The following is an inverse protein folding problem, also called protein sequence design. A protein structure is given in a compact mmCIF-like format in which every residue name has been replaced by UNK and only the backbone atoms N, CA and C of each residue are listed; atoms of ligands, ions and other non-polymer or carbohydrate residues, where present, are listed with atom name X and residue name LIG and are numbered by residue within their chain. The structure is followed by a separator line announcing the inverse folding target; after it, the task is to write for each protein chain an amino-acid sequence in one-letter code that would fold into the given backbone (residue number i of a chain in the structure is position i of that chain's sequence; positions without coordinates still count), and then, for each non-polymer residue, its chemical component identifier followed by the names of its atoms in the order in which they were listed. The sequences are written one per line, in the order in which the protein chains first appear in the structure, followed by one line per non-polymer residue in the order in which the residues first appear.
data_IF_683344988203
#
_entry.id   IF_683344988203
#
_cell.length_a   1.000
_cell.length_b   1.000
_cell.length_c   1.000
_cell.angle_alpha   90.00
_cell.angle_beta   90.00
_cell.angle_gamma   90.00
#
_symmetry.space_group_name_H-M   'P 1'
#
loop_
_entity.id
_entity.type
_entity.pdbx_description
1 polymer ?
#
# COMPACT_ATOMS: atom_id res chain seq x y z
N UNK A 1 24.10 -4.59 -4.33
CA UNK A 1 22.51 -4.88 -3.60
C UNK A 1 22.33 -3.45 -3.21
N UNK A 2 21.09 -3.34 -4.30
CA UNK A 2 20.72 -2.21 -3.88
C UNK A 2 19.55 -2.04 -2.54
N UNK A 3 19.92 -0.76 -1.54
CA UNK A 3 19.61 -0.26 -0.86
C UNK A 3 17.83 -0.33 -0.44
N UNK A 4 17.34 -1.37 -0.42
CA UNK A 4 15.62 -1.33 -0.64
C UNK A 4 15.45 0.03 0.14
N UNK A 5 14.56 1.05 -0.63
CA UNK A 5 13.45 1.68 0.45
C UNK A 5 12.41 1.29 0.91
N UNK A 6 12.26 1.46 2.10
CA UNK A 6 11.36 0.52 2.84
C UNK A 6 10.34 1.94 3.32
N UNK A 7 8.95 1.98 2.97
CA UNK A 7 7.88 2.88 3.70
C UNK A 7 7.85 2.76 4.95
N UNK A 8 8.20 4.16 5.54
CA UNK A 8 7.58 3.84 7.18
C UNK A 8 6.55 4.48 7.18
N UNK A 9 6.06 4.40 8.41
CA UNK A 9 4.66 4.91 8.98
C UNK A 9 4.25 6.01 8.27
N UNK A 10 5.56 7.06 8.65
CA UNK A 10 5.18 8.60 8.38
C UNK A 10 4.95 9.10 6.81
N UNK A 11 5.73 8.51 6.31
CA UNK A 11 5.42 8.06 4.63
C UNK A 11 4.14 7.65 3.80
N UNK A 12 3.81 6.52 4.49
CA UNK A 12 2.20 6.02 4.64
C UNK A 12 1.46 7.02 5.22
N UNK A 13 1.59 7.90 6.10
CA UNK A 13 0.58 8.74 6.48
C UNK A 13 0.26 9.79 5.47
N UNK A 14 1.48 10.30 4.78
CA UNK A 14 1.95 11.19 3.92
C UNK A 14 1.14 10.86 2.68
N UNK A 15 1.38 9.74 2.40
CA UNK A 15 0.87 9.11 0.97
C UNK A 15 -0.79 8.92 1.33
N UNK A 16 -1.89 8.71 2.13
CA UNK A 16 -2.66 8.69 2.39
C UNK A 16 -3.45 10.23 2.45
N UNK A 17 -2.94 11.07 3.00
CA UNK A 17 -3.03 12.32 2.87
C UNK A 17 -2.94 12.87 1.52
N UNK A 18 -2.17 12.72 0.57
CA UNK A 18 -2.09 13.21 -0.67
C UNK A 18 -3.13 11.99 -1.60
N UNK A 19 -3.81 11.27 -1.46
CA UNK A 19 -5.02 10.56 -1.63
C UNK A 19 -6.68 11.03 -1.03
N UNK A 20 -5.94 11.89 0.19
CA UNK A 20 -7.52 12.49 0.77
C UNK A 20 -8.75 12.83 -0.09
N UNK A 21 -8.29 13.15 -1.44
CA UNK A 21 -9.56 13.93 -1.94
C UNK A 21 -9.92 12.49 -3.49
N UNK A 22 -9.38 11.40 -3.18
CA UNK A 22 -9.73 10.35 -4.02
C UNK A 22 -10.20 9.15 -3.33
N UNK A 23 -9.96 8.90 -2.07
CA UNK A 23 -10.52 8.64 -1.13
C UNK A 23 -11.72 8.74 -0.04
N UNK A 24 -12.86 8.38 -0.49
CA UNK A 24 -14.03 8.68 0.29
C UNK A 24 -13.78 7.58 1.47
N UNK A 25 -15.14 8.07 2.68
CA UNK A 25 -15.29 7.24 3.87
C UNK A 25 -15.69 6.07 3.46
N UNK A 26 -16.29 5.50 2.46
CA UNK A 26 -16.65 4.52 2.20
C UNK A 26 -15.69 2.71 1.54
N UNK A 27 -14.30 3.56 0.97
CA UNK A 27 -13.27 2.97 0.87
C UNK A 27 -12.99 1.63 1.82
N UNK A 28 -12.48 0.57 1.20
CA UNK A 28 -12.36 -0.71 2.18
C UNK A 28 -10.55 -0.81 1.68
N UNK A 29 -10.34 -0.70 3.28
CA UNK A 29 -8.47 -1.14 3.28
C UNK A 29 -8.54 -2.85 2.97
N UNK A 30 -7.44 -3.31 1.76
CA UNK A 30 -7.54 -4.66 1.36
C UNK A 30 -6.11 -5.09 1.29
N UNK A 31 -5.45 -5.68 2.21
CA UNK A 31 -4.00 -6.33 2.60
C UNK A 31 -3.97 -7.94 1.49
N UNK A 32 -2.52 -7.39 0.41
CA UNK A 32 -3.35 -8.52 -0.42
C UNK A 32 -1.84 -9.51 0.68
N UNK A 33 -2.30 -10.68 0.56
CA UNK A 33 -1.27 -12.01 1.01
C UNK A 33 -0.12 -11.92 0.22
N UNK A 34 1.34 -12.27 0.11
CA UNK A 34 2.36 -12.26 -0.26
C UNK A 34 1.98 -14.08 -0.87
N UNK A 35 2.82 -14.40 -1.72
CA UNK A 35 1.97 -15.16 -2.61
C UNK A 35 2.32 -16.80 -1.48
N UNK A 36 3.16 -16.30 -0.31
CA UNK A 36 3.30 -17.66 0.85
C UNK A 36 1.85 -17.76 1.79
N UNK A 37 1.74 -16.57 1.81
CA UNK A 37 0.61 -16.64 3.10
C UNK A 37 1.13 -15.79 4.09
N UNK A 38 2.24 -15.16 4.24
CA UNK A 38 3.10 -14.72 5.72
C UNK A 38 2.05 -13.18 6.32
N UNK A 39 2.55 -13.47 7.20
CA UNK A 39 2.51 -12.40 8.26
C UNK A 39 2.81 -10.80 7.49
N UNK A 40 2.49 -10.29 6.58
CA UNK A 40 2.28 -8.62 6.28
C UNK A 40 3.68 -8.23 5.92
N UNK A 41 4.72 -8.35 4.83
CA UNK A 41 6.10 -7.17 4.60
C UNK A 41 6.37 -6.38 4.64
N UNK A 42 7.77 -6.17 4.37
CA UNK A 42 7.58 -4.13 4.64
C UNK A 42 7.36 -4.04 3.08
N UNK A 43 6.27 -2.39 3.16
CA UNK A 43 6.30 -1.86 2.01
C UNK A 43 7.14 -1.53 1.16
N UNK A 44 7.59 -1.20 0.06
CA UNK A 44 8.58 -0.23 -0.77
C UNK A 44 7.82 1.19 -0.80
N UNK A 45 9.12 1.79 -0.71
CA UNK A 45 8.83 3.22 -0.69
C UNK A 45 7.97 3.88 -1.95
N UNK A 46 8.19 3.08 -2.94
CA UNK A 46 7.05 3.43 -3.98
C UNK A 46 6.03 3.38 -4.20
N UNK A 47 5.79 3.74 -4.29
CA UNK A 47 3.99 3.46 -4.02
C UNK A 47 3.33 2.42 -5.30
N UNK A 48 3.47 3.09 -6.58
CA UNK A 48 3.15 2.60 -7.94
C UNK A 48 3.62 0.75 -7.61
N UNK A 49 4.19 0.09 -6.79
CA UNK A 49 4.77 -1.04 -6.61
C UNK A 49 3.69 -1.70 -5.33
N UNK A 50 3.44 -0.95 -4.40
CA UNK A 50 2.58 -1.56 -3.12
C UNK A 50 1.45 -1.17 -3.17
N UNK A 51 0.78 -0.56 -3.85
CA UNK A 51 -0.59 0.81 -3.30
C UNK A 51 -0.86 0.32 -4.56
N UNK A 52 -2.57 -0.13 -5.00
CA UNK A 52 -3.39 0.10 -5.73
C UNK A 52 -4.85 0.71 -5.21
N UNK A 53 -5.27 1.87 -6.35
CA UNK A 53 -6.54 2.43 -5.35
C UNK A 53 -7.61 1.64 -7.06
N UNK A 54 -8.75 1.22 -6.83
CA UNK A 54 -9.96 1.17 -7.30
C UNK A 54 -11.09 1.76 -6.44
N UNK A 55 -11.22 2.85 -7.54
CA UNK A 55 -11.87 4.04 -7.00
C UNK A 55 -13.77 2.95 -7.41
N UNK A 56 -13.65 2.24 -8.51
CA UNK A 56 -15.03 1.55 -9.01
C UNK A 56 -15.31 0.55 -8.00
N UNK A 57 -14.53 -0.30 -7.60
CA UNK A 57 -14.69 -0.99 -6.15
C UNK A 57 -14.60 -0.27 -4.85
N UNK A 58 -14.05 1.08 -4.94
CA UNK A 58 -14.13 1.61 -3.75
C UNK A 58 -12.99 0.40 -2.71
N UNK A 59 -11.92 0.42 -3.31
CA UNK A 59 -10.92 -0.46 -2.62
C UNK A 59 -9.27 0.09 -2.30
N UNK A 60 -8.79 0.08 -1.67
CA UNK A 60 -7.19 0.53 -1.62
C UNK A 60 -6.73 -0.97 -1.41
N UNK A 61 -6.00 -1.54 -1.81
CA UNK A 61 -5.18 -2.84 -1.97
C UNK A 61 -3.85 -2.29 -1.96
N UNK A 62 -3.16 -3.13 -0.58
CA UNK A 62 -2.00 -3.18 -0.26
C UNK A 62 -0.86 -3.97 -0.72
N UNK A 63 -0.04 -4.17 -1.26
CA UNK A 63 1.01 -5.01 -2.04
C UNK A 63 1.77 -4.77 -0.80
N UNK A 64 2.47 -6.12 0.21
CA UNK A 64 3.49 -6.27 1.01
C UNK A 64 4.60 -6.87 -0.23
N UNK A 65 5.86 -6.36 -0.43
CA UNK A 65 7.04 -7.10 -0.99
C UNK A 65 7.75 -8.30 -0.16
N UNK A 66 8.09 -8.99 -0.97
CA UNK A 66 9.11 -9.60 -0.53
C UNK A 66 10.30 -9.50 -1.52
N UNK A 67 11.59 -9.93 -0.85
CA UNK A 67 12.59 -9.86 -1.58
C UNK A 67 12.92 -10.50 -2.57
#
# INVERSE_FOLDING_TARGET
MAQQQIMTVAGLKNLFKEFENEITEDFQVWLSSDEEGNAFLPMLKNPELCLAIDPEHKRIVLFPSHQ
#
